data_IF_514493921055
#
_entry.id   IF_514493921055
#
_cell.length_a   1.000
_cell.length_b   1.000
_cell.length_c   1.000
_cell.angle_alpha   90.00
_cell.angle_beta   90.00
_cell.angle_gamma   90.00
#
_symmetry.space_group_name_H-M   'P 1'
#
loop_
_entity.id
_entity.type
_entity.pdbx_description
1 polymer ?
#
# COMPACT_ATOMS: atom_id res chain seq x y z
N UNK A 1 12.47 -16.48 9.08
CA UNK A 1 11.72 -15.94 9.34
C UNK A 1 11.28 -14.46 8.98
N UNK A 2 10.69 -14.91 7.41
CA UNK A 2 10.01 -13.63 7.12
C UNK A 2 10.07 -12.28 7.87
N UNK A 3 10.30 -11.05 7.36
CA UNK A 3 9.85 -10.54 8.36
C UNK A 3 8.51 -9.74 7.37
N UNK A 4 7.75 -9.18 8.45
CA UNK A 4 6.18 -8.90 7.53
C UNK A 4 6.44 -7.55 7.41
N UNK A 5 7.59 -7.04 8.18
CA UNK A 5 7.97 -5.25 7.61
C UNK A 5 8.27 -5.11 6.75
N UNK A 6 8.49 -6.52 5.49
CA UNK A 6 8.97 -5.42 4.10
C UNK A 6 7.80 -5.75 3.51
N UNK A 7 6.28 -6.20 4.03
CA UNK A 7 5.07 -6.13 3.58
C UNK A 7 4.42 -4.30 3.87
N UNK A 8 4.82 -4.12 4.70
CA UNK A 8 4.17 -3.17 4.96
C UNK A 8 4.39 -1.56 5.08
N UNK A 9 6.03 -1.73 5.60
CA UNK A 9 6.88 -0.51 5.30
C UNK A 9 6.85 0.00 3.76
N UNK A 10 6.64 -0.04 2.64
CA UNK A 10 6.77 -0.36 1.22
C UNK A 10 5.41 0.38 0.87
N UNK A 11 3.92 0.08 0.91
CA UNK A 11 2.74 0.20 1.15
C UNK A 11 2.73 1.36 2.10
N UNK A 12 3.05 1.42 3.39
CA UNK A 12 2.85 2.91 4.34
C UNK A 12 3.44 3.98 3.48
N UNK A 13 4.67 3.66 3.46
CA UNK A 13 5.39 4.49 2.92
C UNK A 13 4.95 5.46 1.44
N UNK A 14 4.46 4.53 0.28
CA UNK A 14 3.76 5.30 -0.68
C UNK A 14 2.12 5.91 -0.29
N UNK A 15 1.16 5.32 0.89
CA UNK A 15 0.30 5.64 0.90
C UNK A 15 0.33 7.48 1.85
N UNK A 16 1.26 7.76 2.77
CA UNK A 16 1.86 8.74 3.19
C UNK A 16 2.16 9.69 2.33
N UNK A 17 3.01 9.29 1.24
CA UNK A 17 3.40 10.37 0.49
C UNK A 17 2.66 10.41 -0.61
N UNK A 18 1.29 9.41 -1.64
CA UNK A 18 0.36 9.96 -2.25
C UNK A 18 -0.97 10.50 -1.75
N UNK A 19 -1.37 10.65 -0.59
CA UNK A 19 -1.95 11.53 0.22
C UNK A 19 -1.53 12.85 0.78
N UNK A 20 -0.49 12.97 1.06
CA UNK A 20 0.84 13.98 1.49
C UNK A 20 0.60 14.00 2.73
N UNK A 21 0.29 12.67 3.87
CA UNK A 21 0.32 12.79 5.22
C UNK A 21 1.38 13.27 5.82
N UNK A 22 0.61 14.35 6.49
CA UNK A 22 1.42 15.58 7.22
C UNK A 22 2.24 14.70 8.85
N UNK A 23 0.81 13.39 9.20
CA UNK A 23 1.11 12.61 10.53
C UNK A 23 1.02 11.35 9.98
N UNK A 24 1.23 10.42 10.45
CA UNK A 24 1.53 8.98 10.81
C UNK A 24 0.52 8.59 11.95
N UNK A 25 -0.63 8.05 12.03
CA UNK A 25 -1.81 7.81 13.12
C UNK A 25 -1.77 6.02 13.12
N UNK A 26 -1.91 5.97 14.37
CA UNK A 26 -2.30 4.08 14.79
C UNK A 26 -3.21 3.28 13.87
N UNK A 27 -4.26 4.41 13.78
CA UNK A 27 -4.94 3.62 12.25
C UNK A 27 -4.54 3.21 10.98
N UNK A 28 -3.49 3.74 10.66
CA UNK A 28 -2.88 4.31 9.36
C UNK A 28 -2.04 2.37 9.64
N UNK A 29 -1.18 2.09 10.52
CA UNK A 29 -0.52 1.04 11.12
C UNK A 29 -2.11 -0.16 10.92
N UNK A 30 -3.15 -0.13 11.73
CA UNK A 30 -4.27 -0.86 11.26
C UNK A 30 -4.48 -1.28 10.17
N UNK A 31 -4.95 -0.02 9.61
CA UNK A 31 -5.55 -0.40 8.12
C UNK A 31 -4.56 -1.40 7.52
N UNK A 32 -3.14 -0.65 7.14
CA UNK A 32 -2.18 -1.26 6.62
C UNK A 32 -2.10 -2.93 6.89
N UNK A 33 -2.41 -3.38 8.30
CA UNK A 33 -2.10 -4.63 8.75
C UNK A 33 -3.68 -5.53 8.37
N UNK A 34 -4.89 -4.65 8.22
CA UNK A 34 -5.84 -5.35 7.38
C UNK A 34 -5.86 -5.38 6.03
N UNK A 35 -5.44 -4.24 5.22
CA UNK A 35 -5.25 -4.37 4.03
C UNK A 35 -4.76 -5.53 3.37
N UNK A 36 -3.06 -5.87 4.55
CA UNK A 36 -2.85 -7.23 3.73
C UNK A 36 -3.45 -8.28 4.14
N UNK A 37 -4.20 -8.17 5.71
CA UNK A 37 -5.04 -9.81 5.45
C UNK A 37 -5.75 -9.96 4.45
N UNK A 38 -6.26 -9.12 3.68
CA UNK A 38 -7.12 -9.09 2.59
C UNK A 38 -6.87 -9.75 1.34
N UNK A 39 -5.76 -9.44 1.14
CA UNK A 39 -4.60 -10.02 0.36
C UNK A 39 -4.41 -11.53 0.13
N UNK A 40 -4.43 -11.85 1.67
CA UNK A 40 -4.19 -13.71 2.13
C UNK A 40 -5.42 -14.23 1.72
N UNK A 41 -5.38 -15.32 0.45
CA UNK A 41 -7.05 -15.93 -0.13
C UNK A 41 -6.81 -17.07 0.48
N UNK A 42 -7.53 -17.87 0.37
CA UNK A 42 -8.17 -19.10 0.96
C UNK A 42 -6.90 -20.23 0.44
N UNK A 43 -6.72 -19.75 -0.83
CA UNK A 43 -6.07 -20.83 -1.32
C UNK A 43 -4.12 -20.76 -1.06
N UNK A 44 -3.73 -19.63 -0.07
CA UNK A 44 -2.94 -19.39 0.29
C UNK A 44 -2.66 -20.16 1.68
N UNK A 45 -3.61 -19.89 2.24
CA UNK A 45 -4.42 -20.68 4.03
C UNK A 45 -4.33 -22.37 3.71
N UNK A 46 -5.24 -22.86 2.69
CA UNK A 46 -5.06 -24.13 1.88
C UNK A 46 -3.43 -25.19 2.26
N UNK A 47 -2.53 -24.11 1.11
CA UNK A 47 -0.80 -24.24 1.16
C UNK A 47 0.10 -23.54 2.57
N UNK A 48 -0.38 -23.74 3.39
CA UNK A 48 -0.27 -22.66 4.65
C UNK A 48 0.67 -22.17 4.81
N UNK A 49 0.49 -21.25 3.77
CA UNK A 49 1.45 -19.88 3.74
C UNK A 49 0.62 -18.60 4.44
N UNK A 50 1.50 -18.31 5.22
CA UNK A 50 0.83 -17.04 5.85
C UNK A 50 0.96 -16.01 5.32
N UNK A 51 1.75 -15.29 4.05
CA UNK A 51 2.18 -14.38 2.90
C UNK A 51 1.81 -15.09 2.03
N UNK A 52 1.28 -13.95 1.16
CA UNK A 52 1.22 -14.40 -0.50
C UNK A 52 2.72 -13.98 -0.90
N UNK A 53 2.84 -14.46 -1.99
CA UNK A 53 3.97 -14.59 -2.75
C UNK A 53 4.85 -12.94 -3.35
N UNK A 54 6.42 -13.46 -3.07
CA UNK A 54 7.07 -12.14 -3.29
C UNK A 54 6.65 -11.39 -4.85
N UNK A 55 6.09 -12.36 -5.39
CA UNK A 55 5.81 -11.61 -7.03
C UNK A 55 4.44 -10.61 -7.39
N UNK A 56 4.06 -10.72 -6.07
CA UNK A 56 2.51 -10.06 -5.85
C UNK A 56 3.00 -8.59 -5.12
N UNK A 57 3.91 -8.20 -4.65
CA UNK A 57 4.73 -7.53 -3.52
C UNK A 57 4.24 -6.20 -4.05
N UNK A 58 4.11 -6.02 -5.67
CA UNK A 58 4.22 -4.79 -6.02
C UNK A 58 2.25 -4.77 -5.70
N UNK A 59 1.61 -5.22 -5.64
CA UNK A 59 0.06 -5.15 -5.82
C UNK A 59 -0.03 -5.01 -4.40
N UNK A 60 0.61 -5.91 -3.88
CA UNK A 60 0.30 -5.83 -2.40
C UNK A 60 0.51 -4.76 -1.74
N UNK A 61 1.53 -3.87 -2.26
CA UNK A 61 1.65 -2.48 -1.63
C UNK A 61 0.69 -1.20 -1.86
N UNK A 62 0.46 -1.81 -3.52
CA UNK A 62 -0.29 -0.59 -3.85
C UNK A 62 -1.81 -0.66 -3.27
N UNK A 63 -2.51 -2.15 -2.77
CA UNK A 63 -3.39 -2.14 -1.74
C UNK A 63 -3.11 -1.48 -0.53
N UNK A 64 -2.19 -2.17 0.04
CA UNK A 64 -1.61 -1.47 1.34
C UNK A 64 -1.72 0.04 1.53
N UNK A 65 -0.87 0.99 0.58
CA UNK A 65 -0.81 1.92 -0.02
C UNK A 65 -2.51 2.93 0.13
N UNK A 66 -2.91 2.13 -0.62
CA UNK A 66 -4.58 2.66 -1.09
C UNK A 66 -5.48 2.88 0.16
N UNK A 67 -5.00 1.58 1.18
CA UNK A 67 -6.11 1.89 2.60
C UNK A 67 -5.69 3.26 3.22
N UNK A 68 -3.99 3.22 3.33
CA UNK A 68 -3.40 4.18 3.81
C UNK A 68 -3.83 5.04 3.52
N UNK A 69 -3.77 5.97 2.24
CA UNK A 69 -4.09 7.17 1.59
C UNK A 69 -5.55 7.42 2.26
N UNK A 70 -6.53 6.14 1.69
CA UNK A 70 -7.99 6.18 2.12
C UNK A 70 -8.21 7.06 3.67
N UNK A 71 -6.80 6.36 4.69
CA UNK A 71 -7.33 6.36 6.03
C UNK A 71 -6.73 7.52 6.34
N UNK A 72 -5.89 8.28 5.67
CA UNK A 72 -4.97 9.84 5.68
C UNK A 72 -6.28 10.67 5.58
N UNK A 73 -7.25 10.66 4.53
CA UNK A 73 -8.20 11.24 4.05
C UNK A 73 -9.09 11.40 5.14
N UNK A 74 -9.66 10.09 5.77
CA UNK A 74 -10.59 10.20 6.66
C UNK A 74 -10.18 11.03 7.69
N UNK A 75 -9.08 10.68 8.19
CA UNK A 75 -8.43 11.41 9.14
C UNK A 75 -8.22 12.71 9.08
N UNK A 76 -8.63 13.60 7.91
CA UNK A 76 -8.01 15.04 7.65
C UNK A 76 -6.70 15.00 7.43
N UNK A 77 -5.58 14.41 7.68
CA UNK A 77 -4.33 14.30 7.73
C UNK A 77 -3.68 14.74 6.15
N UNK A 78 -4.52 13.97 4.86
CA UNK A 78 -3.87 14.42 3.62
C UNK A 78 -3.71 15.28 2.95
N UNK A 79 -2.73 15.84 3.00
CA UNK A 79 -2.52 17.68 1.77
C UNK A 79 -3.16 17.63 0.86
N UNK A 80 -2.89 16.73 0.28
CA UNK A 80 -3.09 16.12 -1.57
C UNK A 80 -4.56 16.27 -1.49
N UNK A 81 -4.94 17.42 -1.70
CA UNK A 81 -6.77 17.41 -2.25
C UNK A 81 -6.99 17.85 -3.36
N UNK A 82 -8.22 17.19 -4.22
CA UNK A 82 -9.39 16.18 -3.46
C UNK A 82 -8.66 14.96 -3.47
N UNK A 83 -9.12 14.43 -3.11
CA UNK A 83 -9.12 12.72 -2.80
C UNK A 83 -9.33 12.06 -4.06
N UNK A 84 -8.53 11.32 -4.85
CA UNK A 84 -8.62 10.54 -6.59
C UNK A 84 -9.85 9.71 -6.21
N UNK A 85 -10.46 9.50 -6.76
CA UNK A 85 -11.58 8.47 -7.05
C UNK A 85 -11.30 6.95 -7.06
N UNK A 86 -10.28 6.42 -7.53
CA UNK A 86 -9.60 5.11 -7.43
C UNK A 86 -8.19 5.32 -6.66
N UNK A 87 -8.03 5.21 -5.74
CA UNK A 87 -6.88 5.22 -4.66
C UNK A 87 -5.44 3.94 -5.17
N UNK A 88 -6.63 2.99 -5.52
CA UNK A 88 -5.10 1.80 -6.28
C UNK A 88 -4.63 2.43 -7.75
N UNK A 89 -5.31 2.66 -8.38
CA UNK A 89 -4.74 2.95 -9.86
C UNK A 89 -4.28 4.37 -9.79
N UNK A 90 -4.07 5.42 -8.91
CA UNK A 90 -3.42 6.21 -8.06
C UNK A 90 -2.29 5.68 -7.37
N UNK A 91 -2.18 5.20 -6.52
CA UNK A 91 -0.93 3.64 -6.30
C UNK A 91 0.10 3.65 -6.91
N UNK A 92 -1.04 2.85 -7.81
CA UNK A 92 -0.22 1.96 -9.04
C UNK A 92 0.68 3.21 -9.89
N UNK A 93 0.07 4.22 -10.03
CA UNK A 93 0.91 5.25 -11.34
C UNK A 93 1.81 5.85 -10.48
N UNK A 94 2.02 6.08 -9.30
CA UNK A 94 2.92 6.63 -8.31
C UNK A 94 4.23 5.69 -7.95
N UNK A 95 4.11 4.40 -8.60
CA UNK A 95 5.09 3.61 -8.26
C UNK A 95 6.13 3.98 -9.11
N UNK A 96 7.65 3.70 -9.04
CA UNK A 96 8.31 3.95 -9.81
C UNK A 96 8.57 2.80 -10.80
N UNK A 97 8.73 3.13 -11.63
CA UNK A 97 9.00 1.86 -13.06
C UNK A 97 10.32 1.63 -13.60
N UNK A 98 11.14 0.44 -13.60
CA UNK A 98 12.52 0.28 -13.54
C UNK A 98 13.24 0.45 -15.03
N UNK A 99 12.05 0.72 -15.68
CA UNK A 99 11.61 0.41 -17.14
C UNK A 99 12.54 1.72 -18.02
N UNK A 100 13.94 1.51 -18.58
CA UNK A 100 14.97 2.75 -19.41
C UNK A 100 13.87 4.08 -19.31
N UNK A 101 14.13 5.16 -19.37
CA UNK A 101 14.04 6.23 -20.04
C UNK A 101 14.75 6.54 -21.31
N UNK A 102 14.03 7.04 -22.43
CA UNK A 102 14.93 7.22 -23.68
C UNK A 102 14.77 8.26 -23.85
N UNK A 103 16.66 8.54 -23.83
CA UNK A 103 17.84 9.70 -23.71
C UNK A 103 17.20 10.30 -25.23
N UNK A 104 17.19 11.61 -25.27
CA UNK A 104 17.11 12.14 -26.26
C UNK A 104 18.97 13.23 -26.26
#
# INVERSE_FOLDING_TARGET
MESINCYIFPGLGLGCTISGAIRVHDDMFLAAAEALAKQINDDHLAKNQLYPSFDEIRKISAHIGAAVAAKAYELRLATRLPQPKDMFAYAKSCMYSPSYRKYR
#
